data_IF_350650971047
#
_entry.id   IF_350650971047
#
_cell.length_a   1.000
_cell.length_b   1.000
_cell.length_c   1.000
_cell.angle_alpha   90.00
_cell.angle_beta   90.00
_cell.angle_gamma   90.00
#
_symmetry.space_group_name_H-M   'P 1'
#
loop_
_entity.id
_entity.type
_entity.pdbx_description
1 polymer ?
#
# COMPACT_ATOMS: atom_id res chain seq x y z
N UNK A 1 14.23 17.58 17.42
CA UNK A 1 14.24 16.64 16.17
C UNK A 1 13.99 15.50 16.66
N UNK A 2 12.80 14.34 15.94
CA UNK A 2 13.51 13.31 15.22
C UNK A 2 11.58 12.50 15.06
N UNK A 3 11.86 12.81 13.76
CA UNK A 3 10.59 11.93 12.75
C UNK A 3 11.04 10.58 12.65
N UNK A 4 10.76 9.73 13.85
CA UNK A 4 11.14 8.15 13.28
C UNK A 4 9.64 7.62 12.77
N UNK A 5 9.44 8.30 11.70
CA UNK A 5 8.24 7.86 10.98
C UNK A 5 8.88 6.55 9.96
N UNK A 6 7.89 5.34 10.61
CA UNK A 6 7.37 4.79 9.54
C UNK A 6 8.18 3.93 9.01
N UNK A 7 9.32 3.32 9.21
CA UNK A 7 10.33 1.87 9.21
C UNK A 7 9.67 0.93 9.90
N UNK A 8 9.27 -0.21 9.61
CA UNK A 8 8.72 -1.43 9.75
C UNK A 8 10.00 -2.35 10.49
N UNK A 9 10.92 -1.96 9.96
CA UNK A 9 11.94 -3.03 9.91
C UNK A 9 12.02 -4.07 8.92
N UNK A 10 11.11 -4.13 8.07
CA UNK A 10 11.02 -5.09 6.96
C UNK A 10 11.03 -4.97 5.86
N UNK A 11 11.59 -5.08 4.75
CA UNK A 11 11.53 -4.39 3.51
C UNK A 11 10.54 -5.16 2.24
N UNK A 12 9.89 -6.03 2.89
CA UNK A 12 8.58 -6.64 2.18
C UNK A 12 7.79 -5.87 2.60
N UNK A 13 6.79 -5.62 3.97
CA UNK A 13 5.87 -4.57 4.84
C UNK A 13 6.11 -3.14 4.66
N UNK A 14 7.70 -2.80 4.16
CA UNK A 14 7.17 -1.38 3.78
C UNK A 14 7.20 -1.54 2.34
N UNK A 15 7.36 -2.16 1.25
CA UNK A 15 6.91 -2.03 -0.21
C UNK A 15 5.08 -2.36 -0.44
N UNK A 16 4.72 -3.05 0.49
CA UNK A 16 3.33 -3.26 0.45
C UNK A 16 3.03 -1.78 1.36
N UNK A 17 3.04 -1.02 2.26
CA UNK A 17 2.63 0.27 3.12
C UNK A 17 3.25 1.02 1.86
N UNK A 18 4.00 1.33 0.99
CA UNK A 18 3.82 2.24 -0.02
C UNK A 18 2.92 2.28 -0.80
N UNK A 19 3.04 1.38 -1.31
CA UNK A 19 1.19 0.93 -2.18
C UNK A 19 -0.10 0.99 -1.65
N UNK A 20 -0.07 1.16 -0.25
CA UNK A 20 -1.18 0.74 0.64
C UNK A 20 -2.17 2.11 0.79
N UNK A 21 -1.59 3.62 -0.23
CA UNK A 21 -2.48 4.58 -0.35
C UNK A 21 -3.32 3.99 -1.30
N UNK A 22 -2.87 3.47 -2.41
CA UNK A 22 -3.51 3.14 -3.79
C UNK A 22 -4.60 1.91 -3.67
N UNK A 23 -4.57 0.92 -2.23
CA UNK A 23 -5.34 0.07 -1.63
C UNK A 23 -6.55 0.73 -1.59
N UNK A 24 -6.34 1.58 -0.90
CA UNK A 24 -7.49 2.37 0.29
C UNK A 24 -8.31 3.15 -0.74
N UNK A 25 -7.87 4.06 -2.26
CA UNK A 25 -8.23 4.55 -2.68
C UNK A 25 -9.33 3.80 -4.12
N UNK A 26 -8.37 2.92 -4.37
CA UNK A 26 -8.98 1.57 -5.17
C UNK A 26 -9.68 0.76 -4.92
N UNK A 27 -9.78 0.39 -3.88
CA UNK A 27 -10.81 -0.75 -2.91
C UNK A 27 -12.26 -0.48 -2.82
N UNK A 28 -12.92 -0.92 -3.91
CA UNK A 28 -14.46 -0.71 -4.29
C UNK A 28 -15.19 -1.85 -3.22
N UNK A 29 -15.32 -2.76 -2.73
CA UNK A 29 -15.19 -3.41 -1.69
C UNK A 29 -15.22 -3.05 -0.63
N UNK A 30 -16.35 -2.73 0.30
CA UNK A 30 -16.68 -2.11 1.58
C UNK A 30 -15.63 -2.82 2.81
N UNK A 31 -15.49 -4.16 3.15
CA UNK A 31 -14.25 -5.01 3.80
C UNK A 31 -12.87 -4.56 3.62
N UNK A 32 -13.08 -4.94 2.18
CA UNK A 32 -11.44 -4.73 1.89
C UNK A 32 -11.25 -3.34 2.01
N UNK A 33 -11.74 -2.10 2.02
CA UNK A 33 -11.94 -0.68 2.34
C UNK A 33 -11.66 -0.44 3.84
N UNK A 34 -12.38 -1.06 4.27
CA UNK A 34 -12.37 -1.46 5.61
C UNK A 34 -11.42 -2.11 6.35
N UNK A 35 -10.97 -3.27 6.11
CA UNK A 35 -9.23 -3.80 6.62
C UNK A 35 -8.15 -2.76 5.93
N UNK A 36 -8.54 -2.15 4.90
CA UNK A 36 -7.07 -1.42 4.35
C UNK A 36 -6.72 0.05 5.22
N UNK A 37 -7.94 0.42 5.81
CA UNK A 37 -8.13 1.52 6.74
C UNK A 37 -7.64 1.01 8.14
N UNK A 38 -7.80 -0.16 8.74
CA UNK A 38 -7.65 -0.85 10.14
C UNK A 38 -5.62 -0.76 9.95
N UNK A 39 -4.97 -1.32 8.85
CA UNK A 39 -3.64 -1.26 9.16
C UNK A 39 -3.44 -0.13 8.73
N UNK A 40 -3.41 1.34 8.19
CA UNK A 40 -3.42 2.36 8.14
C UNK A 40 -3.29 3.01 9.12
N UNK A 41 -4.27 2.75 10.05
CA UNK A 41 -4.04 3.34 11.42
C UNK A 41 -3.24 2.22 12.56
N UNK A 42 -3.38 1.15 12.41
CA UNK A 42 -2.77 0.39 13.12
C UNK A 42 -0.71 0.49 13.34
N UNK A 43 -0.56 0.98 11.99
CA UNK A 43 0.79 0.96 11.65
C UNK A 43 1.72 2.42 12.32
N UNK A 44 0.52 3.19 12.55
CA UNK A 44 1.39 3.98 13.44
C UNK A 44 1.08 3.82 14.93
N UNK A 45 1.50 2.81 15.71
CA UNK A 45 2.07 2.22 16.73
C UNK A 45 3.05 1.79 16.59
N UNK A 46 4.02 2.23 17.71
CA UNK A 46 5.25 2.03 17.87
C UNK A 46 5.49 0.35 17.99
N UNK A 47 6.51 -0.45 17.07
CA UNK A 47 6.53 -1.79 17.71
C UNK A 47 5.36 -2.64 16.42
N UNK A 48 4.87 -2.04 15.88
CA UNK A 48 3.56 -2.60 15.14
C UNK A 48 4.60 -3.51 14.17
N UNK A 49 3.99 -4.52 14.17
CA UNK A 49 3.78 -5.57 13.08
C UNK A 49 2.44 -6.37 12.48
N UNK A 50 2.19 -6.06 11.22
CA UNK A 50 0.77 -6.84 11.17
C UNK A 50 0.93 -8.71 11.26
N UNK A 51 -0.02 -9.21 11.73
CA UNK A 51 -0.11 -10.84 12.02
C UNK A 51 0.05 -11.12 10.47
N UNK A 52 0.47 -12.66 10.37
CA UNK A 52 0.56 -13.36 9.13
C UNK A 52 -0.32 -13.25 8.44
N UNK A 53 -1.51 -13.12 9.34
CA UNK A 53 -2.86 -13.46 8.39
C UNK A 53 -3.14 -11.87 7.64
N UNK A 54 -2.84 -10.87 8.70
CA UNK A 54 -2.87 -9.47 7.95
C UNK A 54 -2.05 -9.19 6.64
N UNK A 55 -0.91 -9.87 6.83
CA UNK A 55 0.18 -9.82 5.81
C UNK A 55 -0.01 -10.38 4.77
N UNK A 56 -0.58 -11.64 4.66
CA UNK A 56 -1.57 -12.47 3.92
C UNK A 56 -2.53 -11.23 2.53
N UNK A 57 -3.23 -10.50 3.65
CA UNK A 57 -4.35 -9.95 2.71
C UNK A 57 -3.61 -8.49 2.32
N UNK A 58 -2.53 -8.26 2.89
CA UNK A 58 -2.11 -6.99 2.51
C UNK A 58 -1.31 -7.61 1.32
N UNK A 59 -0.60 -8.88 0.90
CA UNK A 59 0.06 -9.09 -0.07
C UNK A 59 -1.22 -9.03 -1.49
N UNK A 60 -2.13 -9.78 -1.13
CA UNK A 60 -3.11 -9.98 -2.08
C UNK A 60 -3.56 -8.87 -2.41
N UNK A 61 -4.27 -7.34 -1.91
CA UNK A 61 -5.24 -6.08 -2.14
C UNK A 61 -4.08 -5.54 -3.03
N UNK A 62 -2.30 -5.80 -2.65
CA UNK A 62 -1.73 -5.44 -3.10
C UNK A 62 -1.46 -5.68 -4.76
N UNK A 63 -1.70 -7.04 -5.10
CA UNK A 63 -1.74 -7.55 -6.21
C UNK A 63 -2.75 -7.72 -7.08
N UNK A 64 -3.86 -6.94 -6.55
CA UNK A 64 -5.43 -6.86 -6.97
C UNK A 64 -5.87 -5.45 -7.58
N UNK A 65 -4.48 -4.64 -7.13
CA UNK A 65 -4.52 -3.04 -7.26
C UNK A 65 -4.63 -3.09 -9.49
N UNK A 66 -4.89 -2.18 -9.68
CA UNK A 66 -4.99 -2.04 -11.46
C UNK A 66 -3.71 -1.68 -11.78
N UNK A 67 -3.17 -1.47 -13.07
CA UNK A 67 -1.97 -0.64 -13.23
C UNK A 67 -2.23 0.02 -13.07
N UNK A 68 -0.93 1.11 -13.33
CA UNK A 68 -0.89 2.39 -13.15
C UNK A 68 -1.25 2.51 -14.78
N UNK A 69 -1.84 3.20 -15.08
CA UNK A 69 -1.89 3.73 -16.52
C UNK A 69 -0.55 4.66 -16.68
N UNK A 70 -0.16 4.42 -17.65
CA UNK A 70 0.87 5.06 -18.56
C UNK A 70 0.21 6.21 -18.93
N UNK A 71 0.30 7.47 -18.14
CA UNK A 71 0.02 8.78 -18.67
C UNK A 71 1.04 9.52 -19.34
N UNK A 72 2.23 8.51 -20.48
CA UNK A 72 2.85 9.40 -21.43
C UNK A 72 3.35 7.93 -21.77
N UNK A 73 3.06 7.83 -23.00
CA UNK A 73 3.80 7.61 -24.01
C UNK A 73 4.00 9.06 -24.90
N UNK A 74 5.18 9.18 -25.04
CA UNK A 74 5.33 10.53 -26.00
C UNK A 74 4.87 10.35 -27.27
N UNK A 75 3.99 11.18 -28.12
CA UNK A 75 4.10 11.78 -29.39
C UNK A 75 5.57 11.46 -29.86
N UNK A 76 5.97 10.22 -30.85
CA UNK A 76 6.93 10.40 -31.26
C UNK A 76 6.81 11.59 -32.54
N UNK A 77 7.06 13.00 -32.24
CA UNK A 77 7.20 13.37 -33.45
C UNK A 77 8.46 13.43 -34.23
N UNK A 78 7.83 13.04 -35.60
CA UNK A 78 8.90 12.15 -36.91
C UNK A 78 8.99 13.60 -37.04
N UNK A 79 10.75 14.08 -37.50
CA UNK A 79 10.74 14.78 -38.26
C UNK A 79 10.58 14.75 -39.57
#
# INVERSE_FOLDING_TARGET
MSAERGYTGDPDIDQLLFRWRRVIADATDEWARGFALSIQRARKRPGWMPSHRQLAVMRRLVAELPPVAREDEPDLIED
#
